data_IF_247541202039
#
_entry.id   IF_247541202039
#
_cell.length_a   1.000
_cell.length_b   1.000
_cell.length_c   1.000
_cell.angle_alpha   90.00
_cell.angle_beta   90.00
_cell.angle_gamma   90.00
#
_symmetry.space_group_name_H-M   'P 1'
#
loop_
_entity.id
_entity.type
_entity.pdbx_description
1 polymer ?
#
# COMPACT_ATOMS: atom_id res chain seq x y z
N UNK A 1 -3.15 24.73 -29.29
CA UNK A 1 -2.85 23.54 -30.27
C UNK A 1 -1.28 23.25 -30.71
N UNK A 2 -1.05 22.48 -30.15
CA UNK A 2 0.62 21.95 -29.87
C UNK A 2 1.41 22.25 -31.40
N UNK A 3 2.45 22.83 -31.20
CA UNK A 3 3.65 23.58 -32.50
C UNK A 3 3.58 21.92 -33.51
N UNK A 4 3.49 20.63 -32.41
CA UNK A 4 3.47 19.77 -33.62
C UNK A 4 2.56 19.10 -34.66
N UNK A 5 1.51 19.72 -34.03
CA UNK A 5 0.01 19.29 -35.07
C UNK A 5 0.71 20.05 -36.08
N UNK A 6 0.45 21.70 -36.02
CA UNK A 6 0.89 22.45 -37.15
C UNK A 6 1.59 22.01 -38.27
N UNK A 7 3.23 21.20 -37.79
CA UNK A 7 4.27 21.05 -38.55
C UNK A 7 3.95 19.80 -39.66
N UNK A 8 2.71 18.91 -38.98
CA UNK A 8 2.13 17.53 -39.25
C UNK A 8 1.49 18.03 -40.35
N UNK A 9 0.19 18.53 -40.28
CA UNK A 9 -0.87 19.39 -41.22
C UNK A 9 0.25 20.34 -42.33
N UNK A 10 1.09 20.95 -42.60
CA UNK A 10 1.57 20.95 -43.00
C UNK A 10 2.66 20.57 -44.46
N UNK A 11 3.07 19.60 -43.48
CA UNK A 11 3.75 18.30 -43.89
C UNK A 11 3.01 17.57 -45.22
N UNK A 12 1.83 17.12 -44.41
CA UNK A 12 1.19 16.73 -45.59
C UNK A 12 0.08 17.45 -46.41
N UNK A 13 0.06 18.58 -46.33
CA UNK A 13 -0.48 19.81 -47.29
C UNK A 13 0.79 19.67 -48.53
N UNK A 14 1.66 19.90 -47.95
CA UNK A 14 2.92 19.92 -48.70
C UNK A 14 3.18 18.39 -49.68
N UNK A 15 3.13 17.21 -49.35
CA UNK A 15 2.94 16.18 -50.10
C UNK A 15 2.00 15.81 -50.94
N UNK A 16 0.40 16.28 -50.25
CA UNK A 16 -0.67 16.28 -51.14
C UNK A 16 -0.54 17.10 -52.40
N UNK A 17 0.05 18.57 -52.14
CA UNK A 17 0.71 19.57 -53.46
C UNK A 17 1.51 19.17 -54.37
N UNK A 18 2.05 18.15 -54.04
CA UNK A 18 4.03 17.38 -54.67
C UNK A 18 3.55 16.48 -55.24
N UNK A 19 2.40 15.68 -54.82
CA UNK A 19 1.99 14.55 -55.70
C UNK A 19 0.24 15.24 -56.34
N UNK A 20 0.14 16.16 -56.83
CA UNK A 20 -0.77 17.05 -57.53
C UNK A 20 -0.09 17.54 -58.91
N UNK A 21 1.12 18.71 -57.92
CA UNK A 21 1.96 19.23 -59.00
C UNK A 21 2.88 17.86 -59.94
N UNK A 22 3.28 17.49 -59.48
CA UNK A 22 4.58 16.89 -59.94
C UNK A 22 3.96 15.88 -61.48
N UNK A 23 2.35 15.07 -61.33
CA UNK A 23 1.99 14.62 -63.15
C UNK A 23 1.71 15.92 -63.61
N UNK A 24 0.78 16.67 -63.11
CA UNK A 24 0.27 17.76 -63.55
C UNK A 24 1.23 18.79 -64.43
N UNK A 25 2.72 18.75 -63.96
CA UNK A 25 3.96 19.04 -64.71
C UNK A 25 4.43 18.12 -65.89
N UNK A 26 4.39 16.80 -65.45
CA UNK A 26 5.00 16.10 -65.88
C UNK A 26 3.84 15.60 -67.64
N UNK A 27 2.51 15.60 -67.43
CA UNK A 27 1.52 15.68 -68.10
C UNK A 27 2.00 17.03 -69.29
N UNK A 28 2.07 18.27 -68.82
CA UNK A 28 2.21 19.61 -69.09
C UNK A 28 3.45 20.14 -70.36
N UNK A 29 4.83 19.27 -69.95
CA UNK A 29 5.68 19.07 -70.83
C UNK A 29 5.68 17.91 -71.67
N UNK A 30 4.54 16.91 -71.72
CA UNK A 30 4.74 15.57 -72.54
C UNK A 30 3.61 15.84 -73.40
N UNK A 31 2.52 16.85 -73.28
CA UNK A 31 1.58 17.35 -74.15
C UNK A 31 2.06 17.80 -75.63
N UNK A 32 3.70 18.27 -75.91
CA UNK A 32 4.44 18.32 -76.49
C UNK A 32 4.91 17.21 -77.70
N UNK A 33 5.50 16.30 -76.86
CA UNK A 33 5.42 14.86 -77.80
C UNK A 33 5.02 13.88 -77.86
N UNK A 34 5.15 13.02 -79.32
CA UNK A 34 4.42 11.70 -80.29
C UNK A 34 4.20 10.58 -78.65
N UNK A 35 2.99 10.09 -79.03
CA UNK A 35 2.70 9.65 -77.97
C UNK A 35 2.77 8.15 -77.64
N UNK A 36 3.09 7.19 -76.67
CA UNK A 36 3.87 6.11 -76.33
C UNK A 36 3.17 5.96 -74.97
N UNK A 37 2.11 4.62 -75.68
CA UNK A 37 1.00 3.88 -75.00
C UNK A 37 1.57 3.35 -73.35
N UNK A 38 2.82 2.79 -73.54
CA UNK A 38 3.33 2.58 -72.27
C UNK A 38 3.63 3.96 -70.82
N UNK A 39 4.11 4.70 -71.23
CA UNK A 39 4.52 5.76 -70.65
C UNK A 39 3.15 6.26 -69.66
N UNK A 40 1.71 5.96 -70.33
CA UNK A 40 0.47 6.59 -69.94
C UNK A 40 0.13 5.57 -68.67
N UNK A 41 0.36 3.88 -69.12
CA UNK A 41 0.30 3.18 -68.25
C UNK A 41 0.89 3.49 -67.13
N UNK A 42 2.23 3.50 -67.22
CA UNK A 42 3.48 3.83 -65.91
C UNK A 42 2.85 4.97 -65.05
N UNK A 43 2.29 6.18 -65.40
CA UNK A 43 1.80 7.26 -64.89
C UNK A 43 0.42 6.83 -64.14
N UNK A 44 -0.80 6.41 -64.39
CA UNK A 44 -1.63 6.13 -64.33
C UNK A 44 -0.91 5.08 -63.00
N UNK A 45 -0.60 3.79 -63.31
CA UNK A 45 -0.50 3.13 -61.99
C UNK A 45 0.39 3.62 -61.32
N UNK A 46 1.23 5.00 -61.19
CA UNK A 46 2.22 5.39 -60.12
C UNK A 46 0.85 6.31 -59.48
N UNK A 47 -0.31 6.87 -60.19
CA UNK A 47 -1.20 7.79 -59.62
C UNK A 47 -1.81 6.74 -58.76
N UNK A 48 -2.22 5.71 -59.07
CA UNK A 48 -3.33 4.92 -58.02
C UNK A 48 -2.50 4.45 -57.12
N UNK A 49 -1.34 4.04 -57.32
CA UNK A 49 -0.70 3.52 -55.83
C UNK A 49 -0.80 4.56 -55.13
N UNK A 50 -0.58 6.39 -55.83
CA UNK A 50 -0.25 7.50 -54.88
C UNK A 50 -1.77 7.82 -54.03
N UNK A 51 -2.63 7.29 -54.58
CA UNK A 51 -4.04 7.97 -54.21
C UNK A 51 -4.41 6.59 -52.88
N UNK A 52 -3.72 5.48 -52.91
CA UNK A 52 -3.90 4.19 -52.58
C UNK A 52 -2.98 4.36 -50.78
N UNK A 53 -2.12 4.46 -51.06
CA UNK A 53 -0.87 4.92 -50.13
C UNK A 53 -1.77 6.53 -48.81
N UNK A 54 -2.30 7.59 -49.77
CA UNK A 54 -2.83 8.37 -49.15
C UNK A 54 -3.99 8.24 -48.49
N UNK A 55 -4.45 6.82 -48.91
CA UNK A 55 -6.28 6.83 -48.45
C UNK A 55 -5.79 5.70 -46.94
N UNK A 56 -4.54 4.84 -47.28
CA UNK A 56 -4.30 4.36 -46.34
C UNK A 56 -3.34 4.97 -44.79
N UNK A 57 -3.17 6.03 -45.23
CA UNK A 57 -2.35 6.85 -44.14
C UNK A 57 -2.99 7.76 -43.31
N UNK A 58 -4.33 8.09 -44.44
CA UNK A 58 -5.40 8.45 -43.57
C UNK A 58 -6.19 7.76 -42.54
N UNK A 59 -6.59 6.43 -43.39
CA UNK A 59 -7.30 5.47 -42.25
C UNK A 59 -6.38 5.53 -41.23
N UNK A 60 -4.84 4.81 -41.13
CA UNK A 60 -4.44 5.08 -40.19
C UNK A 60 -4.29 5.92 -38.92
N UNK A 61 -3.92 6.81 -39.68
CA UNK A 61 -4.47 8.33 -38.58
C UNK A 61 -5.50 8.72 -37.80
N UNK A 62 -6.54 8.07 -38.40
CA UNK A 62 -7.85 7.77 -37.91
C UNK A 62 -8.19 6.73 -36.54
N UNK A 63 -7.40 5.89 -37.46
CA UNK A 63 -7.32 4.49 -36.37
C UNK A 63 -6.90 5.28 -35.11
N UNK A 64 -5.49 5.81 -35.18
CA UNK A 64 -5.01 5.96 -33.98
C UNK A 64 -5.78 7.09 -33.20
N UNK A 65 -6.15 8.03 -33.85
CA UNK A 65 -7.25 9.30 -32.93
C UNK A 65 -8.47 8.08 -32.21
N UNK A 66 -8.93 7.42 -33.20
CA UNK A 66 -10.03 6.75 -32.30
C UNK A 66 -9.44 6.23 -31.37
N UNK A 67 -8.39 5.15 -31.68
CA UNK A 67 -7.99 4.61 -30.09
C UNK A 67 -7.42 5.33 -28.83
N UNK A 68 -6.91 6.30 -29.43
CA UNK A 68 -6.29 7.51 -28.05
C UNK A 68 -7.66 7.94 -27.41
N UNK A 69 -9.04 8.30 -28.37
CA UNK A 69 -10.25 8.45 -27.67
C UNK A 69 -10.99 7.53 -26.92
N UNK A 70 -10.98 6.53 -27.52
CA UNK A 70 -11.93 5.44 -26.81
C UNK A 70 -10.56 4.83 -25.53
N UNK A 71 -9.56 4.82 -25.56
CA UNK A 71 -8.26 4.80 -24.32
C UNK A 71 -8.80 6.04 -23.22
N UNK A 72 -9.12 7.07 -23.45
CA UNK A 72 -9.38 8.85 -22.50
C UNK A 72 -10.90 8.08 -22.35
N UNK A 73 -12.05 8.13 -22.84
CA UNK A 73 -13.02 7.13 -22.61
C UNK A 73 -13.36 6.30 -21.48
N UNK A 74 -12.51 5.25 -21.75
CA UNK A 74 -12.54 4.36 -21.00
C UNK A 74 -11.54 4.25 -19.62
N UNK A 75 -11.14 5.32 -19.56
CA UNK A 75 -10.49 5.41 -18.32
C UNK A 75 -11.44 6.64 -17.83
N UNK A 76 -11.87 7.96 -18.30
CA UNK A 76 -12.93 8.36 -17.54
C UNK A 76 -14.25 7.61 -17.08
N UNK A 77 -14.60 6.36 -17.93
CA UNK A 77 -15.32 5.69 -17.23
C UNK A 77 -14.99 5.28 -16.69
N UNK A 78 -13.65 4.31 -16.45
CA UNK A 78 -13.16 3.61 -14.98
C UNK A 78 -13.27 4.55 -13.67
N UNK A 79 -12.42 5.77 -14.45
CA UNK A 79 -12.84 6.68 -13.25
C UNK A 79 -14.25 6.52 -12.45
N UNK A 80 -15.48 7.14 -13.17
CA UNK A 80 -16.74 7.11 -12.83
C UNK A 80 -17.30 5.97 -11.97
N UNK A 81 -16.76 4.65 -12.47
CA UNK A 81 -17.47 3.02 -11.96
C UNK A 81 -16.77 3.17 -10.74
N UNK A 82 -15.30 3.60 -10.46
CA UNK A 82 -14.66 3.45 -9.14
C UNK A 82 -15.47 4.81 -8.68
N UNK A 83 -15.63 5.98 -8.69
CA UNK A 83 -16.07 6.94 -8.03
C UNK A 83 -17.78 6.61 -7.76
N UNK A 84 -18.25 5.98 -8.45
CA UNK A 84 -19.99 5.20 -8.00
C UNK A 84 -19.67 4.03 -7.00
N UNK A 85 -18.77 3.29 -7.15
CA UNK A 85 -18.13 1.72 -6.41
C UNK A 85 -18.32 2.48 -5.10
N UNK A 86 -17.11 3.34 -4.78
CA UNK A 86 -17.02 4.33 -3.66
C UNK A 86 -17.71 5.15 -2.89
N UNK A 87 -18.56 5.33 -3.58
CA UNK A 87 -20.22 6.16 -2.75
C UNK A 87 -20.95 4.89 -2.12
N UNK A 88 -20.88 4.61 -3.30
CA UNK A 88 -21.62 2.78 -2.54
C UNK A 88 -20.91 2.25 -1.68
N UNK A 89 -19.45 2.19 -1.23
CA UNK A 89 -19.06 1.60 -0.53
C UNK A 89 -19.23 2.25 0.76
N UNK A 90 -18.98 3.55 0.73
CA UNK A 90 -19.28 5.08 1.73
C UNK A 90 -20.98 5.04 2.18
N UNK A 91 -21.85 4.26 1.58
CA UNK A 91 -23.24 4.14 1.87
C UNK A 91 -23.20 2.87 2.61
N UNK A 92 -22.49 1.85 2.69
CA UNK A 92 -23.00 0.45 3.44
C UNK A 92 -22.39 1.25 5.01
N UNK A 93 -21.26 2.37 5.12
CA UNK A 93 -20.54 2.49 6.19
C UNK A 93 -21.91 3.57 7.38
N UNK A 94 -22.41 4.32 6.48
CA UNK A 94 -23.77 5.16 6.77
C UNK A 94 -24.86 4.55 7.26
N UNK A 95 -25.15 4.71 8.75
CA UNK A 95 -26.78 4.13 9.10
C UNK A 95 -27.81 4.39 8.82
N UNK A 96 -28.46 3.44 8.10
CA UNK A 96 -29.74 3.59 7.37
C UNK A 96 -30.64 3.76 8.60
N UNK A 97 -31.83 4.27 8.13
CA UNK A 97 -32.78 4.99 8.70
C UNK A 97 -33.71 3.43 9.73
N UNK A 98 -32.91 2.68 9.83
CA UNK A 98 -33.45 1.14 10.13
C UNK A 98 -32.92 0.91 11.39
N UNK A 99 -31.49 1.99 11.52
CA UNK A 99 -30.62 1.50 12.78
C UNK A 99 -29.23 1.60 12.65
N UNK A 100 -28.35 0.96 13.40
CA UNK A 100 -26.86 0.74 13.18
C UNK A 100 -26.16 0.35 12.17
N UNK A 101 -25.29 0.52 10.92
CA UNK A 101 -25.18 -0.69 10.44
C UNK A 101 -24.60 -1.83 10.92
N UNK A 102 -24.72 -2.94 10.27
CA UNK A 102 -24.05 -3.88 10.36
C UNK A 102 -22.56 -4.11 10.26
N UNK A 103 -22.10 -4.90 11.05
CA UNK A 103 -20.56 -4.81 11.24
C UNK A 103 -20.21 -5.49 9.96
N UNK A 104 -20.73 -6.38 9.38
CA UNK A 104 -19.73 -6.99 8.13
C UNK A 104 -20.04 -6.26 6.75
N UNK A 105 -21.17 -5.04 6.63
CA UNK A 105 -20.94 -3.97 5.82
C UNK A 105 -20.50 -2.86 6.33
N UNK A 106 -20.36 -2.48 7.46
CA UNK A 106 -19.31 -1.73 7.81
C UNK A 106 -17.51 -2.47 7.39
N UNK A 107 -17.29 -3.48 7.64
CA UNK A 107 -16.01 -4.33 7.34
C UNK A 107 -16.09 -4.32 5.36
N UNK A 108 -16.88 -4.54 4.89
CA UNK A 108 -16.58 -4.81 3.63
C UNK A 108 -17.13 -3.77 2.67
N UNK A 109 -17.46 -2.34 3.27
CA UNK A 109 -17.49 -1.20 2.88
C UNK A 109 -15.79 -0.23 3.11
N UNK A 110 -15.46 -0.54 4.49
CA UNK A 110 -13.62 -0.06 4.71
C UNK A 110 -12.78 -0.99 3.38
N UNK A 111 -13.19 -2.15 3.70
CA UNK A 111 -12.22 -2.87 2.44
C UNK A 111 -12.64 -2.72 1.00
N UNK A 112 -13.34 -2.19 0.64
CA UNK A 112 -13.66 -2.11 -0.19
C UNK A 112 -13.05 -0.58 -1.07
N UNK A 113 -13.31 0.42 -0.08
CA UNK A 113 -12.82 1.74 0.14
C UNK A 113 -11.48 1.70 -0.31
N UNK A 114 -10.60 0.71 0.49
CA UNK A 114 -8.75 0.34 0.63
C UNK A 114 -8.53 0.06 -0.76
N UNK A 115 -9.47 -1.12 -1.68
CA UNK A 115 -9.43 -1.92 -3.09
C UNK A 115 -9.46 -0.56 -4.34
N UNK A 116 -10.31 0.27 -4.00
CA UNK A 116 -10.81 1.21 -4.71
C UNK A 116 -9.71 2.29 -4.36
N UNK A 117 -8.41 2.20 -3.96
CA UNK A 117 -7.69 3.45 -3.70
C UNK A 117 -7.81 4.63 -2.77
N UNK A 118 -8.99 4.58 -1.97
CA UNK A 118 -9.21 5.36 -1.16
C UNK A 118 -9.06 5.37 0.37
N UNK A 119 -7.89 4.67 0.51
CA UNK A 119 -7.05 4.06 1.83
C UNK A 119 -7.01 5.45 3.20
N UNK A 120 -6.88 6.54 2.48
CA UNK A 120 -7.17 8.11 3.48
C UNK A 120 -8.28 8.00 4.24
N UNK A 121 -9.72 7.64 3.31
CA UNK A 121 -10.94 7.93 3.72
C UNK A 121 -11.35 6.71 4.63
N UNK A 122 -10.53 5.74 4.17
CA UNK A 122 -10.87 4.24 5.11
C UNK A 122 -10.57 3.88 5.96
N UNK A 123 -9.07 5.08 6.51
CA UNK A 123 -8.30 5.18 7.98
C UNK A 123 -9.32 6.19 8.42
N UNK A 124 -9.59 7.14 7.85
CA UNK A 124 -10.53 8.02 8.55
C UNK A 124 -11.68 7.83 9.00
N UNK A 125 -12.60 6.86 8.13
CA UNK A 125 -13.61 6.18 8.51
C UNK A 125 -13.29 5.44 9.87
N UNK A 126 -12.02 4.87 10.15
CA UNK A 126 -12.06 3.46 10.73
C UNK A 126 -12.09 4.08 12.34
N UNK A 127 -11.34 5.80 12.56
CA UNK A 127 -10.92 6.23 14.23
C UNK A 127 -12.37 6.15 14.56
N UNK A 128 -13.42 6.22 13.73
CA UNK A 128 -14.64 6.64 14.82
C UNK A 128 -15.14 5.24 14.72
N UNK A 129 -15.09 4.51 14.48
CA UNK A 129 -15.80 2.97 14.06
C UNK A 129 -14.66 1.71 14.99
N UNK A 130 -13.08 2.51 15.32
CA UNK A 130 -12.63 1.15 16.28
C UNK A 130 -12.13 2.27 17.48
N UNK A 131 -13.15 3.22 17.55
CA UNK A 131 -12.56 3.76 19.11
C UNK A 131 -13.20 2.82 20.30
N UNK A 132 -12.39 3.27 21.25
CA UNK A 132 -12.54 2.37 22.41
C UNK A 132 -13.49 2.23 23.36
N UNK A 133 -13.99 1.16 23.54
CA UNK A 133 -15.36 0.80 24.18
C UNK A 133 -15.60 1.67 25.59
N UNK A 134 -14.90 2.33 25.96
CA UNK A 134 -14.80 3.57 26.97
C UNK A 134 -16.08 4.43 27.15
N UNK A 135 -16.84 4.51 25.89
CA UNK A 135 -18.24 5.37 25.62
C UNK A 135 -19.11 4.39 26.09
N UNK A 136 -19.11 3.10 25.81
CA UNK A 136 -20.21 2.51 26.88
C UNK A 136 -20.03 2.01 28.30
N UNK A 137 -19.17 2.49 29.07
CA UNK A 137 -19.00 2.04 30.38
C UNK A 137 -19.67 3.19 30.93
N UNK A 138 -20.55 3.93 30.43
CA UNK A 138 -21.22 5.26 30.78
C UNK A 138 -22.82 5.03 30.44
N UNK A 139 -23.12 4.08 29.37
CA UNK A 139 -24.52 4.37 29.19
C UNK A 139 -24.71 3.12 30.28
N UNK A 140 -25.98 3.73 30.67
CA UNK A 140 -26.32 3.25 32.51
C UNK A 140 -27.02 1.65 32.30
N UNK A 141 -27.27 1.41 33.42
CA UNK A 141 -27.63 0.27 34.15
C UNK A 141 -28.99 -0.31 32.72
N UNK A 142 -29.18 0.35 32.28
CA UNK A 142 -30.99 -0.24 31.56
C UNK A 142 -30.11 -1.20 30.30
N UNK A 143 -30.08 -2.55 30.39
CA UNK A 143 -29.30 -2.95 29.39
C UNK A 143 -30.26 -3.49 28.48
N UNK A 144 -29.57 -3.98 27.60
CA UNK A 144 -30.49 -4.32 26.08
C UNK A 144 -29.89 -4.37 24.88
N UNK A 145 -28.45 -4.99 24.61
CA UNK A 145 -27.57 -5.47 23.13
C UNK A 145 -26.55 -4.46 22.52
N UNK A 146 -25.91 -4.65 22.12
CA UNK A 146 -24.82 -4.07 20.76
C UNK A 146 -23.61 -3.52 21.06
N UNK A 147 -23.14 -3.39 22.69
CA UNK A 147 -21.66 -2.46 22.48
C UNK A 147 -20.67 -3.18 22.05
N UNK A 148 -20.51 -3.61 20.73
CA UNK A 148 -19.69 -4.67 20.11
C UNK A 148 -19.06 -3.46 19.33
N UNK A 149 -17.60 -3.79 19.51
CA UNK A 149 -16.89 -2.78 18.42
C UNK A 149 -17.45 -3.18 17.05
N UNK A 150 -17.40 -1.46 16.40
CA UNK A 150 -18.49 -1.74 15.21
C UNK A 150 -17.49 -2.21 14.22
N UNK A 151 -16.29 -2.45 14.25
CA UNK A 151 -15.36 -3.48 13.23
C UNK A 151 -13.92 -4.26 14.20
N UNK A 152 -13.92 -5.42 13.48
CA UNK A 152 -13.23 -6.61 14.26
C UNK A 152 -11.86 -6.02 13.75
N UNK A 153 -10.96 -6.48 15.04
CA UNK A 153 -9.42 -6.18 14.56
C UNK A 153 -9.03 -6.17 13.74
N UNK A 154 -8.80 -7.86 12.82
CA UNK A 154 -8.44 -7.91 11.77
C UNK A 154 -8.58 -7.18 10.90
N UNK A 155 -10.09 -6.64 10.83
CA UNK A 155 -10.77 -5.75 9.72
C UNK A 155 -9.80 -4.68 9.80
N UNK A 156 -9.71 -3.90 11.13
CA UNK A 156 -8.91 -2.73 11.55
C UNK A 156 -7.33 -2.99 10.97
N UNK A 157 -6.74 -3.58 11.57
CA UNK A 157 -5.44 -4.16 10.80
C UNK A 157 -5.26 -4.23 8.95
N UNK A 158 -6.23 -5.13 8.50
CA UNK A 158 -6.24 -4.64 7.30
C UNK A 158 -6.58 -3.44 6.01
N UNK A 159 -7.11 -2.27 7.58
CA UNK A 159 -7.51 -1.28 6.66
C UNK A 159 -6.44 -0.52 7.00
N UNK A 160 -5.64 -0.74 8.31
CA UNK A 160 -4.52 -0.30 8.53
C UNK A 160 -2.75 -0.64 7.67
N UNK A 161 -2.96 -1.51 7.12
CA UNK A 161 -2.08 -2.02 6.28
C UNK A 161 -2.30 -1.10 4.62
N UNK A 162 -3.53 -1.32 4.40
CA UNK A 162 -3.88 -1.07 2.92
C UNK A 162 -3.66 1.00 3.38
N UNK A 163 -3.83 1.60 4.01
CA UNK A 163 -3.16 2.47 4.15
C UNK A 163 -1.45 2.71 4.40
N UNK A 164 -0.57 2.04 5.29
CA UNK A 164 0.74 2.24 5.06
C UNK A 164 1.39 1.84 4.00
N UNK A 165 0.06 0.97 3.08
CA UNK A 165 1.25 0.57 1.74
C UNK A 165 1.06 1.68 0.73
N UNK A 166 -0.39 2.44 0.89
CA UNK A 166 -0.90 3.91 0.16
C UNK A 166 0.49 4.54 -0.07
N UNK A 167 0.35 5.45 -0.96
CA UNK A 167 1.16 6.89 -1.28
C UNK A 167 1.20 7.91 -0.67
N UNK A 168 -0.14 8.07 0.35
CA UNK A 168 -0.43 9.19 1.01
C UNK A 168 0.24 9.23 2.56
N UNK A 169 1.11 10.02 2.61
CA UNK A 169 1.18 10.79 4.21
C UNK A 169 0.77 10.70 4.87
N UNK A 170 -0.30 11.10 4.88
CA UNK A 170 -1.41 11.53 5.95
C UNK A 170 -1.87 10.00 6.39
N UNK A 171 -2.35 9.16 5.23
CA UNK A 171 -2.94 8.10 5.35
C UNK A 171 -1.80 7.36 6.33
N UNK A 172 -1.08 7.13 5.64
CA UNK A 172 0.27 6.69 6.48
C UNK A 172 0.14 6.87 8.14
N UNK A 173 0.55 8.05 8.35
CA UNK A 173 0.64 8.96 9.71
C UNK A 173 -0.64 8.64 10.63
N UNK A 174 -1.74 8.43 9.67
CA UNK A 174 -3.50 8.08 10.54
C UNK A 174 -3.11 6.70 10.96
N UNK A 175 -2.71 5.98 9.62
CA UNK A 175 -2.57 4.63 10.26
C UNK A 175 -2.02 3.52 11.41
N UNK A 176 -0.54 4.76 11.57
CA UNK A 176 0.55 4.25 12.35
C UNK A 176 -0.25 4.52 13.68
N UNK A 177 -0.94 6.19 13.80
CA UNK A 177 -1.40 6.46 15.26
C UNK A 177 -2.79 5.72 15.64
N UNK A 178 -3.37 5.09 14.53
CA UNK A 178 -4.26 4.41 15.32
C UNK A 178 -3.64 3.29 16.03
N UNK A 179 -3.04 2.65 14.85
CA UNK A 179 -2.13 1.06 15.38
C UNK A 179 -1.60 1.43 16.76
N UNK A 180 -0.56 2.71 17.03
CA UNK A 180 -0.29 2.96 18.11
C UNK A 180 -1.36 3.07 19.26
N UNK A 181 -2.54 3.88 19.39
CA UNK A 181 -3.32 4.30 20.27
C UNK A 181 -3.84 2.60 20.52
N UNK A 182 -4.32 1.80 19.62
CA UNK A 182 -5.20 0.82 20.06
C UNK A 182 -4.10 -0.36 20.33
N UNK A 183 -2.69 -0.44 20.31
CA UNK A 183 -1.82 -1.87 20.32
C UNK A 183 -2.05 -2.28 21.58
N UNK A 184 -2.48 -2.10 22.72
CA UNK A 184 -2.56 -2.97 23.79
C UNK A 184 -3.88 -3.27 23.95
N UNK A 185 -4.70 -3.71 22.84
CA UNK A 185 -6.08 -4.80 22.45
C UNK A 185 -5.64 -5.94 21.56
N UNK A 186 -4.37 -5.40 20.87
CA UNK A 186 -3.84 -6.37 20.07
C UNK A 186 -2.93 -7.57 20.77
N UNK A 187 -2.82 -8.61 19.72
CA UNK A 187 -1.95 -9.80 20.30
C UNK A 187 -0.73 -10.04 19.52
N UNK A 188 0.43 -9.58 20.54
CA UNK A 188 2.08 -9.72 19.32
C UNK A 188 1.83 -11.33 18.81
N UNK A 189 1.45 -12.22 19.21
CA UNK A 189 1.37 -13.64 18.52
C UNK A 189 0.95 -13.59 17.66
N UNK A 190 -0.57 -12.80 17.44
CA UNK A 190 -1.47 -13.43 16.37
C UNK A 190 -1.33 -12.34 14.70
N UNK A 191 -0.27 -13.32 14.11
CA UNK A 191 0.15 -12.37 13.15
C UNK A 191 -1.16 -11.14 12.09
N UNK A 192 -2.19 -11.71 12.10
CA UNK A 192 -3.18 -10.81 11.72
C UNK A 192 -3.16 -9.13 12.66
N UNK A 193 -2.99 -9.55 13.68
CA UNK A 193 -2.66 -8.65 14.62
C UNK A 193 -1.58 -7.41 14.06
N UNK A 194 -0.71 -7.84 13.41
CA UNK A 194 0.34 -6.91 12.98
C UNK A 194 0.37 -6.81 11.18
N UNK A 195 0.38 -5.36 11.00
CA UNK A 195 0.52 -5.27 9.41
C UNK A 195 1.24 -6.10 8.86
N UNK A 196 1.24 -6.45 7.25
CA UNK A 196 1.98 -7.68 6.93
C UNK A 196 2.82 -6.06 5.88
N UNK A 197 2.40 -5.14 5.71
CA UNK A 197 3.37 -4.02 5.51
C UNK A 197 4.50 -3.14 6.39
N UNK A 198 4.43 -3.68 7.55
CA UNK A 198 5.03 -3.75 8.16
C UNK A 198 6.43 -5.27 8.54
N UNK A 199 5.29 -6.25 8.30
CA UNK A 199 5.78 -7.45 9.07
C UNK A 199 6.67 -8.18 7.79
N UNK A 200 8.13 -7.82 7.53
CA UNK A 200 8.99 -8.20 6.62
C UNK A 200 8.87 -7.47 5.26
N UNK A 201 8.30 -6.29 5.55
CA UNK A 201 7.68 -5.30 4.10
C UNK A 201 8.06 -3.78 4.62
N UNK A 202 9.25 -3.96 5.53
CA UNK A 202 9.12 -2.37 6.46
C UNK A 202 9.50 -1.29 4.89
N UNK A 203 9.14 -0.01 5.11
CA UNK A 203 8.77 0.67 3.99
C UNK A 203 10.46 2.06 4.84
N UNK A 204 11.42 1.52 4.01
CA UNK A 204 12.12 3.11 4.63
C UNK A 204 11.95 4.56 4.62
N UNK A 205 11.05 4.71 3.08
CA UNK A 205 10.64 6.07 3.16
C UNK A 205 9.26 6.69 4.38
N UNK A 206 8.84 5.87 4.94
CA UNK A 206 8.08 6.49 6.08
C UNK A 206 8.30 7.34 6.84
N UNK A 207 7.64 8.58 7.24
CA UNK A 207 8.22 9.55 7.82
C UNK A 207 8.87 8.93 9.52
N UNK A 208 9.51 9.54 9.52
CA UNK A 208 10.29 9.57 11.21
C UNK A 208 9.21 9.38 12.46
N UNK A 209 8.19 10.50 12.51
CA UNK A 209 6.75 10.53 13.30
C UNK A 209 6.43 8.98 12.77
N UNK A 210 5.98 8.07 11.65
CA UNK A 210 5.55 7.31 11.17
C UNK A 210 6.17 6.24 11.94
N UNK A 211 7.49 5.94 11.60
CA UNK A 211 8.83 5.08 12.03
C UNK A 211 8.13 4.60 13.69
N UNK A 212 8.17 5.87 14.36
CA UNK A 212 7.83 5.98 15.71
C UNK A 212 6.68 5.15 16.29
N UNK A 213 5.69 5.66 16.06
CA UNK A 213 4.54 4.84 16.14
C UNK A 213 4.58 3.93 16.01
N UNK A 214 5.01 2.95 14.82
CA UNK A 214 4.80 1.89 14.16
C UNK A 214 5.32 0.95 15.23
N UNK A 215 6.94 1.51 15.63
CA UNK A 215 7.67 1.18 16.80
C UNK A 215 7.27 0.95 18.09
N UNK A 216 6.53 2.21 18.40
CA UNK A 216 5.92 2.36 20.09
C UNK A 216 4.69 1.31 20.13
N UNK A 217 3.91 1.79 18.76
CA UNK A 217 2.77 0.26 18.44
C UNK A 217 3.17 -1.10 18.88
N UNK A 218 3.83 -1.58 18.20
CA UNK A 218 4.82 -2.62 18.74
C UNK A 218 5.22 -3.19 20.18
N UNK A 219 6.20 -2.32 20.48
CA UNK A 219 6.54 -2.89 21.91
C UNK A 219 5.18 -2.84 22.77
N UNK A 220 4.38 -1.79 23.13
CA UNK A 220 3.04 -1.62 23.15
C UNK A 220 2.11 -2.65 23.06
N UNK A 221 1.73 -3.17 22.25
CA UNK A 221 0.96 -4.90 22.15
C UNK A 221 1.44 -5.64 22.81
N UNK A 222 3.06 -5.92 22.40
CA UNK A 222 3.93 -6.82 23.06
C UNK A 222 3.51 -6.73 24.62
N UNK A 223 4.18 -5.74 25.50
CA UNK A 223 4.04 -5.73 26.72
C UNK A 223 2.36 -5.45 27.41
N UNK A 224 1.39 -5.79 26.40
CA UNK A 224 0.16 -5.95 26.65
C UNK A 224 -0.14 -7.23 26.52
N UNK A 225 0.37 -7.85 25.50
CA UNK A 225 0.36 -9.66 25.97
C UNK A 225 0.84 -10.64 26.77
N UNK A 226 0.31 -11.58 26.66
CA UNK A 226 1.15 -12.42 28.12
C UNK A 226 3.04 -12.74 27.89
N UNK A 227 3.38 -12.52 29.52
CA UNK A 227 4.78 -13.01 29.26
C UNK A 227 5.37 -14.32 29.01
N UNK A 228 5.03 -14.08 27.61
CA UNK A 228 5.62 -16.01 27.08
C UNK A 228 7.07 -15.51 26.20
N UNK A 229 7.53 -17.09 25.93
CA UNK A 229 7.85 -17.21 25.25
C UNK A 229 8.04 -16.77 23.55
N UNK A 230 6.85 -17.37 23.02
CA UNK A 230 6.37 -16.76 21.80
C UNK A 230 6.42 -15.77 21.71
N UNK A 231 5.53 -14.84 22.54
CA UNK A 231 5.16 -13.03 22.31
C UNK A 231 6.57 -12.66 22.49
N UNK A 232 8.09 -13.04 23.05
CA UNK A 232 9.18 -12.43 23.30
C UNK A 232 10.11 -12.74 21.28
N UNK A 233 9.81 -14.24 21.41
CA UNK A 233 10.45 -14.67 19.89
C UNK A 233 9.69 -13.44 18.77
N UNK A 234 8.14 -13.20 18.75
CA UNK A 234 7.79 -12.76 17.64
C UNK A 234 8.35 -10.92 17.60
N UNK A 235 8.40 -10.67 19.10
CA UNK A 235 8.83 -8.87 19.22
C UNK A 235 10.32 -9.19 18.50
N UNK A 236 10.76 -9.70 18.85
CA UNK A 236 12.19 -9.97 18.28
C UNK A 236 12.73 -9.90 17.14
N UNK A 237 11.98 -10.85 16.18
CA UNK A 237 11.86 -10.99 15.00
C UNK A 237 11.19 -9.74 14.10
N UNK A 238 10.26 -8.87 14.05
CA UNK A 238 9.58 -8.07 14.06
C UNK A 238 10.94 -6.96 14.49
N UNK A 239 10.94 -6.57 15.73
CA UNK A 239 12.10 -5.31 15.82
C UNK A 239 13.24 -5.71 14.65
N UNK A 240 14.25 -6.69 14.66
CA UNK A 240 15.00 -7.31 13.46
C UNK A 240 14.50 -6.95 11.76
N UNK A 241 13.26 -7.50 11.23
CA UNK A 241 12.92 -6.79 10.43
C UNK A 241 12.71 -5.24 10.11
N UNK A 242 12.60 -4.68 11.38
CA UNK A 242 12.67 -3.27 10.96
C UNK A 242 13.89 -2.53 11.13
N UNK A 243 14.44 -3.13 12.20
CA UNK A 243 16.11 -3.12 12.11
C UNK A 243 17.53 -3.18 10.62
N UNK A 244 16.67 -4.19 9.57
CA UNK A 244 17.59 -4.68 8.71
C UNK A 244 16.88 -3.83 7.54
N UNK A 245 15.84 -3.36 7.93
CA UNK A 245 14.49 -2.34 6.52
C UNK A 245 15.43 -1.42 6.22
N UNK A 246 15.89 -0.47 7.69
CA UNK A 246 15.62 0.26 7.40
C UNK A 246 17.57 0.90 7.45
N UNK A 247 17.37 2.38 6.71
CA UNK A 247 18.61 2.94 6.62
C UNK A 247 19.05 4.17 7.35
N UNK A 248 18.72 4.56 8.29
CA UNK A 248 18.40 5.59 9.50
C UNK A 248 18.86 5.49 10.70
N UNK A 249 20.01 5.41 10.45
CA UNK A 249 20.97 5.08 12.18
C UNK A 249 20.05 5.67 13.24
N UNK A 250 19.07 6.73 13.54
CA UNK A 250 18.50 6.63 14.78
C UNK A 250 17.77 5.99 14.85
N UNK A 251 17.01 5.30 13.77
CA UNK A 251 15.77 4.10 13.93
C UNK A 251 16.43 2.82 14.29
N UNK A 252 18.09 2.69 13.65
CA UNK A 252 18.19 1.79 14.25
C UNK A 252 19.01 1.27 15.43
N UNK A 253 19.42 2.35 15.64
CA UNK A 253 19.85 2.80 16.95
C UNK A 253 19.20 2.31 18.18
N UNK A 254 18.06 3.16 18.05
CA UNK A 254 16.67 2.78 18.64
C UNK A 254 16.12 1.03 18.63
N UNK A 255 15.63 0.72 17.87
CA UNK A 255 15.76 -0.43 17.17
C UNK A 255 16.96 -1.63 18.41
N UNK A 256 18.20 -1.54 18.03
CA UNK A 256 19.19 -1.89 18.59
C UNK A 256 19.18 -1.78 20.18
N UNK A 257 18.54 -0.77 20.99
CA UNK A 257 18.56 -0.80 22.11
C UNK A 257 16.94 -1.53 22.80
N UNK A 258 15.99 -1.88 21.96
CA UNK A 258 15.06 -3.03 22.38
C UNK A 258 15.52 -3.92 22.18
N UNK A 259 16.31 -4.68 21.09
CA UNK A 259 16.70 -6.10 20.74
C UNK A 259 17.72 -5.73 22.28
N UNK A 260 18.48 -5.27 22.16
CA UNK A 260 19.73 -5.71 23.44
C UNK A 260 18.65 -5.25 25.22
N UNK A 261 17.60 -5.11 25.36
CA UNK A 261 16.91 -5.35 26.43
C UNK A 261 15.93 -7.03 26.38
N UNK A 262 16.13 -7.09 25.27
CA UNK A 262 15.52 -8.83 25.16
C UNK A 262 16.30 -10.13 24.61
N UNK A 263 17.55 -9.37 24.09
CA UNK A 263 18.56 -10.58 23.66
C UNK A 263 19.24 -11.58 24.46
N UNK A 264 18.83 -11.27 25.98
CA UNK A 264 19.35 -11.63 26.93
C UNK A 264 18.94 -13.36 27.44
N UNK A 265 17.56 -12.85 27.71
CA UNK A 265 15.93 -13.88 28.17
C UNK A 265 15.93 -14.81 26.63
N UNK A 266 16.14 -14.37 25.34
CA UNK A 266 16.50 -15.16 24.60
C UNK A 266 17.17 -16.10 24.13
N UNK A 267 18.57 -15.91 25.02
CA UNK A 267 19.23 -16.90 25.18
C UNK A 267 19.17 -17.48 26.31
N UNK A 268 18.73 -17.08 27.67
CA UNK A 268 18.11 -18.22 28.54
C UNK A 268 17.21 -19.15 27.65
N UNK A 269 16.46 -18.74 27.62
CA UNK A 269 15.11 -19.88 26.42
C UNK A 269 15.88 -20.68 25.29
N UNK A 270 17.85 -20.48 25.35
CA UNK A 270 18.12 -21.59 24.17
C UNK A 270 17.80 -21.18 23.00
N UNK A 271 16.70 -20.55 22.55
CA UNK A 271 16.51 -20.15 21.15
C UNK A 271 17.39 -19.98 20.03
N UNK A 272 17.55 -20.32 19.18
CA UNK A 272 18.94 -20.16 17.92
C UNK A 272 18.59 -19.44 16.63
N UNK A 273 17.85 -20.23 16.44
CA UNK A 273 17.07 -19.54 15.13
C UNK A 273 15.43 -19.04 15.22
N UNK A 274 14.63 -18.13 14.03
CA UNK A 274 13.34 -17.59 14.20
C UNK A 274 12.99 -17.60 12.67
N UNK A 275 12.02 -18.01 12.17
CA UNK A 275 11.59 -17.85 10.96
C UNK A 275 10.74 -16.68 10.53
N UNK A 276 11.11 -15.83 10.00
CA UNK A 276 10.69 -14.36 9.17
C UNK A 276 10.34 -14.62 8.05
N UNK A 277 9.16 -15.25 7.63
CA UNK A 277 8.52 -15.19 6.54
C UNK A 277 9.47 -16.03 5.73
N UNK A 278 10.13 -15.86 4.31
CA UNK A 278 10.83 -16.69 3.79
C UNK A 278 12.16 -16.94 4.54
N UNK A 279 12.66 -15.70 5.11
CA UNK A 279 14.08 -15.00 5.82
C UNK A 279 14.07 -15.88 7.00
N UNK A 280 15.50 -16.85 7.68
CA UNK A 280 15.67 -17.43 8.60
C UNK A 280 16.53 -15.84 9.66
N UNK A 281 16.29 -15.90 10.88
CA UNK A 281 16.65 -14.80 12.06
C UNK A 281 17.08 -15.25 12.42
N UNK A 282 18.67 -15.55 12.95
CA UNK A 282 19.55 -16.21 14.14
C UNK A 282 19.64 -15.34 15.25
N UNK A 283 20.30 -15.69 16.08
CA UNK A 283 20.69 -14.90 17.46
C UNK A 283 21.69 -13.82 17.59
N UNK A 284 22.99 -14.45 16.30
CA UNK A 284 23.91 -14.03 16.33
C UNK A 284 23.18 -12.72 14.73
N UNK A 285 22.31 -12.36 14.15
CA UNK A 285 21.75 -10.90 13.46
C UNK A 285 21.21 -10.36 14.83
N UNK A 286 20.25 -11.12 15.66
CA UNK A 286 20.20 -9.78 16.78
C UNK A 286 21.14 -9.36 17.05
N UNK A 287 22.48 -10.05 18.09
CA UNK A 287 23.72 -9.76 18.65
C UNK A 287 24.28 -8.70 17.61
N UNK A 288 24.46 -8.54 16.52
CA UNK A 288 24.95 -7.54 15.27
C UNK A 288 24.00 -6.52 15.31
N UNK A 289 22.57 -6.37 15.97
CA UNK A 289 21.67 -5.55 15.82
C UNK A 289 21.92 -4.25 17.07
N UNK A 290 22.28 -5.29 18.12
CA UNK A 290 22.33 -4.20 19.36
C UNK A 290 23.47 -4.00 19.24
N UNK A 291 24.53 -3.77 18.24
CA UNK A 291 25.85 -3.17 18.23
C UNK A 291 25.51 -1.43 17.99
N UNK A 292 24.22 -1.53 16.96
CA UNK A 292 24.03 -0.58 16.74
C UNK A 292 23.14 0.62 17.34
N UNK A 293 23.24 0.03 18.97
CA UNK A 293 22.58 0.85 19.92
C UNK A 293 22.75 2.09 20.33
N UNK A 294 22.46 3.04 20.15
CA UNK A 294 22.42 4.56 20.20
C UNK A 294 21.74 5.45 20.75
N UNK A 295 22.08 6.36 21.40
CA UNK A 295 21.12 7.48 22.05
C UNK A 295 20.76 8.48 20.57
N UNK A 296 19.55 8.52 20.82
CA UNK A 296 19.02 9.69 19.78
C UNK A 296 19.47 11.14 19.87
N UNK A 297 19.90 11.79 19.18
CA UNK A 297 19.70 13.07 19.08
C UNK A 297 18.83 13.77 19.63
N UNK A 298 17.71 13.75 19.85
CA UNK A 298 16.91 14.29 20.34
C UNK A 298 16.28 13.60 21.51
N UNK A 299 16.52 14.76 22.40
CA UNK A 299 16.59 14.70 24.42
C UNK A 299 15.50 13.88 24.71
N UNK A 300 14.19 14.36 24.11
CA UNK A 300 13.00 13.45 24.26
C UNK A 300 12.52 12.33 23.87
N UNK A 301 13.14 11.89 22.51
CA UNK A 301 12.94 10.55 21.55
C UNK A 301 13.92 9.96 22.49
N UNK A 302 14.84 10.58 22.83
CA UNK A 302 16.04 9.52 24.07
C UNK A 302 15.60 9.22 24.93
N UNK A 303 14.89 9.98 25.49
CA UNK A 303 13.95 8.99 27.00
C UNK A 303 13.10 8.67 26.83
N UNK A 304 12.04 8.89 25.82
CA UNK A 304 10.73 7.86 25.37
C UNK A 304 11.36 6.77 25.13
N UNK A 305 12.43 6.39 23.78
CA UNK A 305 12.93 5.11 23.49
C UNK A 305 13.79 4.54 24.97
N UNK A 306 14.26 5.05 25.55
CA UNK A 306 14.88 4.62 26.82
C UNK A 306 13.85 3.83 27.88
N UNK A 307 13.06 4.31 28.08
CA UNK A 307 11.53 4.45 28.89
C UNK A 307 10.93 3.29 28.71
N UNK A 308 10.66 2.98 27.05
CA UNK A 308 10.13 1.96 26.50
C UNK A 308 11.08 0.86 26.57
N UNK A 309 12.23 1.12 26.15
CA UNK A 309 13.30 0.02 26.25
C UNK A 309 13.57 -0.68 27.68
N UNK A 310 13.52 0.09 28.89
CA UNK A 310 13.70 -0.47 30.01
C UNK A 310 12.48 -1.22 30.42
N UNK A 311 11.14 -0.93 29.87
CA UNK A 311 9.48 -1.37 30.06
C UNK A 311 9.93 -2.50 29.74
N UNK A 312 10.32 -2.78 28.52
CA UNK A 312 10.43 -3.82 27.59
C UNK A 312 11.79 -4.93 28.19
N UNK A 313 12.46 -4.31 28.40
CA UNK A 313 13.49 -5.57 28.78
C UNK A 313 12.63 -6.19 30.32
N UNK A 314 12.07 -5.59 31.41
CA UNK A 314 11.14 -5.88 33.00
C UNK A 314 10.50 -6.89 32.52
N UNK A 315 9.08 -6.56 31.26
CA UNK A 315 8.76 -7.13 31.08
C UNK A 315 9.65 -8.56 30.14
N UNK A 316 10.01 -8.32 28.98
CA UNK A 316 11.32 -9.71 29.07
C UNK A 316 12.13 -10.56 29.70
N UNK A 317 12.20 -10.18 31.10
CA UNK A 317 12.79 -10.75 32.15
C UNK A 317 11.67 -11.63 33.14
N UNK A 318 10.18 -11.07 33.07
CA UNK A 318 8.90 -11.86 33.52
C UNK A 318 9.10 -12.71 32.38
N UNK A 319 9.02 -13.04 31.25
CA UNK A 319 8.70 -13.86 30.08
C UNK A 319 8.81 -15.39 31.25
N UNK A 320 7.95 -16.27 30.73
CA UNK A 320 7.99 -17.81 30.98
C UNK A 320 8.03 -18.48 29.77
N UNK A 321 8.86 -19.51 29.78
CA UNK A 321 8.73 -20.99 28.48
C UNK A 321 7.35 -21.05 28.28
N UNK A 322 6.98 -21.18 27.32
CA UNK A 322 5.33 -21.28 26.56
C UNK A 322 5.33 -23.10 27.11
N UNK A 323 3.93 -22.94 28.08
CA UNK A 323 3.56 -24.62 27.65
C UNK A 323 3.45 -24.64 26.62
N UNK A 324 4.42 -26.01 26.54
CA UNK A 324 4.27 -27.28 25.32
C UNK A 324 3.47 -28.32 25.23
N UNK A 325 1.85 -27.88 25.84
CA UNK A 325 1.05 -28.52 25.93
C UNK A 325 0.19 -28.72 24.47
N UNK A 326 -0.81 -30.10 24.68
CA UNK A 326 -0.98 -30.36 23.36
C UNK A 326 -2.64 -28.89 23.06
N UNK A 327 -1.97 -28.54 21.77
CA UNK A 327 -2.87 -26.91 21.12
C UNK A 327 -1.86 -26.35 21.19
N UNK A 328 -0.54 -26.02 21.71
CA UNK A 328 0.13 -24.75 21.68
C UNK A 328 0.91 -24.74 19.81
N UNK A 329 0.91 -25.61 18.98
CA UNK A 329 0.39 -25.31 17.74
C UNK A 329 -0.54 -25.25 17.06
N UNK A 330 -1.53 -25.23 17.49
CA UNK A 330 -2.88 -24.35 16.84
C UNK A 330 -2.80 -23.34 17.49
N UNK A 331 -2.83 -22.42 18.76
CA UNK A 331 -2.48 -21.18 19.01
C UNK A 331 -1.08 -20.15 18.18
N UNK A 332 -0.31 -21.23 17.54
CA UNK A 332 1.07 -20.92 16.70
C UNK A 332 0.30 -21.03 15.04
N UNK A 333 -0.80 -21.26 14.94
CA UNK A 333 -1.06 -22.23 13.17
C UNK A 333 -2.50 -21.79 13.43
N UNK A 334 -3.57 -20.89 13.95
CA UNK A 334 -4.74 -20.58 13.80
C UNK A 334 -5.24 -19.10 13.39
N UNK A 335 -5.24 -19.13 12.64
CA UNK A 335 -6.35 -18.26 12.33
C UNK A 335 -6.88 -18.42 10.86
N UNK A 336 -8.30 -18.57 10.44
CA UNK A 336 -9.55 -18.60 11.51
C UNK A 336 -10.28 -19.64 11.03
N UNK A 337 -11.36 -19.38 11.48
CA UNK A 337 -12.63 -20.15 11.40
C UNK A 337 -13.21 -21.04 10.06
#
# INVERSE_FOLDING_TARGET
>A
MSKRRWRLTLLSCISLLGAAVLPALLLHHRVLGTGDSSQLAAVLTYVGVLVTASVSLIGYRISLQTEQRLGKEQEERQQQLQLDAAMRAGQLVSPRDSGPAHPAALASGLLALTRLNHAELAVVLLVDLWSDERSASQAGPRGGDDSWPKVSHETAILVIDAALRSTSSSARLVAAELLCRNATRLDACQSLHWPSAVDGCWDPTFSPRTKLLIVEALVRMTMASPAEEGALRSVAVRLYGIWDGDDTPEVRGCIGKFIARIIGRLHDFGVKQFVHGPKMVTIENLQAATTSAADNPDDYLAKLSNDLGNDLGEWAASCQTQPTGPGALATAAILPR
#
